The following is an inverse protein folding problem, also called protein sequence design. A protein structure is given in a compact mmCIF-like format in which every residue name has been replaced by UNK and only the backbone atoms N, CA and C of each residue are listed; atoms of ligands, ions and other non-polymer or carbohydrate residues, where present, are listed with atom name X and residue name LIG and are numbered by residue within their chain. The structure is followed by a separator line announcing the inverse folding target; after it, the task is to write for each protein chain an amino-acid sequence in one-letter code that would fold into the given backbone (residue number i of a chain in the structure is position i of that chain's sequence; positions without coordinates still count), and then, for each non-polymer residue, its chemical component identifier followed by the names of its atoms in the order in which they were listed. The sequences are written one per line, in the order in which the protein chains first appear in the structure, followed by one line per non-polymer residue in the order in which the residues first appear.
data_IF_000932103593
#
_entry.id   IF_000932103593
#
_cell.length_a   1.000
_cell.length_b   1.000
_cell.length_c   1.000
_cell.angle_alpha   90.00
_cell.angle_beta   90.00
_cell.angle_gamma   90.00
#
_symmetry.space_group_name_H-M   'P 1'
#
loop_
_entity.id
_entity.type
_entity.pdbx_description
1 polymer ?
#
# COMPACT_ATOMS: atom_id res chain seq x y z
N UNK A 1 8.98 -10.90 -32.51
CA UNK A 1 8.00 -11.24 -31.35
C UNK A 1 8.33 -10.60 -30.65
N UNK A 2 7.48 -8.89 -30.16
CA UNK A 2 8.07 -7.95 -28.98
C UNK A 2 7.05 -8.33 -28.07
N UNK A 3 7.36 -8.87 -26.95
CA UNK A 3 6.77 -8.79 -25.67
C UNK A 3 7.49 -7.82 -24.52
N UNK A 4 5.82 -7.06 -24.65
CA UNK A 4 5.75 -6.57 -23.29
C UNK A 4 6.43 -6.06 -22.06
N UNK A 5 7.42 -5.51 -22.53
CA UNK A 5 8.03 -4.78 -21.55
C UNK A 5 7.54 -3.37 -20.81
N UNK A 6 6.47 -2.40 -21.52
CA UNK A 6 5.40 -1.58 -20.80
C UNK A 6 4.10 -2.13 -19.95
N UNK A 7 4.18 -3.25 -19.64
CA UNK A 7 2.98 -3.40 -18.92
C UNK A 7 3.30 -3.65 -17.23
N UNK A 8 4.62 -4.30 -17.12
CA UNK A 8 4.93 -4.54 -15.81
C UNK A 8 6.02 -3.29 -15.26
N UNK A 9 6.84 -2.50 -15.74
CA UNK A 9 7.26 -1.57 -15.81
C UNK A 9 5.98 -0.18 -15.02
N UNK A 10 4.55 0.06 -15.19
CA UNK A 10 3.70 0.46 -14.90
C UNK A 10 3.05 0.12 -13.40
N UNK A 11 3.31 -0.82 -13.42
CA UNK A 11 2.44 -1.58 -11.94
C UNK A 11 3.11 -1.43 -11.04
N UNK A 12 4.47 -1.03 -10.65
CA UNK A 12 5.27 -1.14 -9.49
C UNK A 12 5.22 0.69 -9.33
N UNK A 13 5.04 1.27 -10.19
CA UNK A 13 5.11 2.02 -10.07
C UNK A 13 3.65 2.72 -9.47
N UNK A 14 2.56 2.14 -10.11
CA UNK A 14 1.13 2.39 -9.77
C UNK A 14 0.63 2.18 -8.11
N UNK A 15 1.45 1.05 -8.06
CA UNK A 15 2.02 0.38 -6.11
C UNK A 15 2.67 1.73 -5.49
N UNK A 16 3.60 1.92 -5.62
CA UNK A 16 3.89 2.90 -4.86
C UNK A 16 3.27 4.67 -4.80
N UNK A 17 2.24 4.93 -5.70
CA UNK A 17 1.92 6.11 -5.96
C UNK A 17 0.26 5.44 -5.28
N UNK A 18 -0.08 4.86 -5.11
CA UNK A 18 -1.27 3.66 -4.18
C UNK A 18 -1.23 4.15 -2.51
N UNK A 19 0.43 3.50 -2.18
CA UNK A 19 0.64 3.37 -0.93
C UNK A 19 0.87 4.76 -0.45
N UNK A 20 1.42 5.67 -1.44
CA UNK A 20 1.61 7.06 -0.94
C UNK A 20 0.35 7.73 -0.60
N UNK A 21 -0.50 7.49 -1.22
CA UNK A 21 -2.05 8.27 -1.13
C UNK A 21 -2.48 7.53 0.23
N UNK A 22 -2.71 6.46 0.74
CA UNK A 22 -2.61 5.75 1.52
C UNK A 22 -2.32 6.34 2.61
N UNK A 23 -1.13 6.60 2.87
CA UNK A 23 0.03 7.03 3.84
C UNK A 23 -0.38 8.54 4.15
N UNK A 24 -0.61 9.16 3.03
CA UNK A 24 -0.95 10.86 2.67
C UNK A 24 -2.14 10.93 3.51
N UNK A 25 -3.43 9.91 3.43
CA UNK A 25 -4.52 10.63 3.64
C UNK A 25 -4.51 10.31 5.39
N UNK A 26 -3.99 9.67 5.66
CA UNK A 26 -4.30 8.92 7.16
C UNK A 26 -3.48 9.93 8.04
N UNK A 27 -2.09 10.52 7.30
CA UNK A 27 -1.18 11.42 7.80
C UNK A 27 -2.35 13.02 8.09
N UNK A 28 -2.70 13.20 6.61
CA UNK A 28 -3.90 14.41 6.99
C UNK A 28 -5.07 14.48 8.61
N UNK A 29 -5.39 13.19 8.33
CA UNK A 29 -6.65 12.91 9.33
C UNK A 29 -6.06 12.98 10.81
N UNK A 30 -4.89 12.63 10.86
CA UNK A 30 -3.98 12.53 11.83
C UNK A 30 -3.17 13.87 12.64
N UNK A 31 -3.56 14.90 11.71
CA UNK A 31 -3.11 16.21 12.04
C UNK A 31 -3.69 16.70 13.37
N UNK A 32 -3.07 17.09 14.19
CA UNK A 32 -3.22 17.54 15.72
C UNK A 32 -4.46 18.37 15.28
N UNK A 33 -5.05 19.00 14.89
CA UNK A 33 -6.80 19.62 14.59
C UNK A 33 -7.53 19.41 14.27
N UNK A 34 -7.30 17.85 13.14
CA UNK A 34 -8.14 17.12 13.21
C UNK A 34 -8.78 16.23 13.72
N UNK A 35 -8.15 14.95 13.65
CA UNK A 35 -8.61 13.84 14.57
C UNK A 35 -7.38 12.61 15.34
N UNK A 36 -6.96 13.38 16.79
CA UNK A 36 -5.82 13.12 17.52
C UNK A 36 -5.68 11.36 17.30
N UNK A 37 -6.54 10.83 17.33
CA UNK A 37 -6.89 9.05 17.79
C UNK A 37 -6.23 8.48 16.43
N UNK A 38 -6.44 8.86 15.22
CA UNK A 38 -5.95 8.50 13.89
C UNK A 38 -3.89 8.30 14.27
N UNK A 39 -3.52 9.17 15.21
CA UNK A 39 -1.78 8.97 15.37
C UNK A 39 -1.61 7.26 15.88
N UNK A 40 -2.46 6.61 16.23
CA UNK A 40 -2.32 5.35 16.70
C UNK A 40 -2.36 4.07 15.06
N UNK A 41 -2.87 5.24 14.04
CA UNK A 41 -2.87 4.14 12.61
C UNK A 41 -1.41 4.73 12.23
N UNK A 42 -1.31 5.91 12.39
CA UNK A 42 0.26 6.71 11.65
C UNK A 42 1.46 5.72 12.34
N UNK A 43 1.21 5.20 13.91
CA UNK A 43 2.33 4.24 14.50
C UNK A 43 2.27 2.95 13.48
N UNK A 44 1.21 2.33 13.24
CA UNK A 44 1.40 1.12 12.57
C UNK A 44 1.36 1.34 11.31
N UNK A 45 1.75 2.24 10.72
CA UNK A 45 1.88 2.85 9.31
C UNK A 45 3.17 3.34 9.03
N UNK A 46 3.84 3.71 10.07
CA UNK A 46 5.59 4.14 10.53
C UNK A 46 6.32 2.91 9.72
N UNK A 47 5.81 1.33 9.74
CA UNK A 47 7.09 0.04 9.47
C UNK A 47 6.99 0.47 7.37
N UNK A 48 5.55 1.14 7.32
CA UNK A 48 6.05 1.01 5.40
C UNK A 48 6.38 2.85 5.12
N UNK A 49 6.31 3.78 6.15
CA UNK A 49 7.10 4.97 5.71
C UNK A 49 8.59 4.63 5.56
N UNK A 50 9.04 4.04 5.72
CA UNK A 50 10.45 4.19 6.16
C UNK A 50 11.38 4.07 4.95
N UNK A 51 10.10 2.76 3.66
CA UNK A 51 10.74 3.16 2.94
C UNK A 51 10.52 3.51 1.15
N UNK A 52 9.57 4.70 1.44
CA UNK A 52 9.13 5.33 0.33
C UNK A 52 9.38 6.09 -0.55
N UNK A 53 11.09 6.41 -0.22
CA UNK A 53 12.07 7.01 -0.90
C UNK A 53 12.73 6.64 -1.93
N UNK A 54 12.68 5.10 -1.63
CA UNK A 54 13.26 4.34 -2.88
C UNK A 54 12.45 3.43 -3.55
N UNK A 55 11.30 3.99 -3.35
CA UNK A 55 10.16 3.14 -4.63
C UNK A 55 10.43 1.38 -4.39
N UNK A 56 9.42 0.91 -5.40
CA UNK A 56 10.11 -0.50 -5.96
C UNK A 56 11.17 -0.19 -7.39
N UNK A 57 12.00 -2.29 -7.08
CA UNK A 57 12.44 -2.08 -8.40
C UNK A 57 11.86 -2.34 -9.39
N UNK A 58 11.78 -1.84 -10.56
CA UNK A 58 10.96 -2.01 -11.83
C UNK A 58 11.93 -3.00 -12.55
N UNK A 59 12.95 -3.17 -12.55
CA UNK A 59 13.38 -4.24 -13.13
C UNK A 59 13.40 -5.55 -13.08
N UNK A 60 12.13 -5.75 -12.08
CA UNK A 60 11.19 -6.85 -11.58
C UNK A 60 10.39 -7.40 -12.97
N UNK A 61 10.41 -8.45 -13.49
CA UNK A 61 9.75 -8.66 -14.67
C UNK A 61 8.37 -10.01 -14.11
N UNK A 62 8.04 -10.02 -12.86
CA UNK A 62 6.55 -10.61 -12.68
C UNK A 62 5.16 -9.43 -12.93
N UNK A 63 4.52 -10.11 -13.04
CA UNK A 63 2.73 -9.87 -13.05
C UNK A 63 2.57 -9.49 -11.99
N UNK A 64 2.43 -8.42 -11.47
CA UNK A 64 1.80 -7.67 -9.43
C UNK A 64 0.56 -7.49 -9.74
N UNK A 65 -0.41 -7.59 -11.17
CA UNK A 65 -1.20 -6.54 -11.31
C UNK A 65 -2.55 -7.02 -10.39
N UNK A 66 -3.04 -8.43 -9.71
CA UNK A 66 -3.89 -8.82 -8.96
C UNK A 66 -3.55 -8.15 -7.46
N UNK A 67 -1.83 -8.13 -7.14
CA UNK A 67 -2.26 -7.45 -5.75
C UNK A 67 -1.73 -6.03 -5.56
N UNK A 68 -1.66 -5.41 -7.11
CA UNK A 68 -1.99 -3.71 -7.17
C UNK A 68 -3.44 -3.62 -6.85
N UNK A 69 -4.05 -4.34 -8.05
CA UNK A 69 -5.69 -4.23 -7.82
C UNK A 69 -6.13 -4.40 -6.27
N UNK A 70 -5.50 -5.82 -5.38
CA UNK A 70 -6.08 -5.15 -4.39
C UNK A 70 -5.78 -4.53 -3.58
N UNK A 71 -4.26 -3.68 -3.75
CA UNK A 71 -3.43 -2.57 -2.58
C UNK A 71 -5.08 -1.50 -3.11
N UNK A 72 -5.54 -1.39 -4.48
CA UNK A 72 -5.88 0.13 -4.88
C UNK A 72 -7.55 -0.25 -4.30
N UNK A 73 -8.22 -1.11 -4.44
CA UNK A 73 -8.88 -1.43 -3.95
C UNK A 73 -9.51 -1.00 -1.79
N UNK A 74 -7.92 -1.78 -1.64
CA UNK A 74 -8.04 -1.17 -0.19
C UNK A 74 -8.18 0.70 -0.13
N UNK A 75 -7.35 1.36 -0.96
CA UNK A 75 -7.52 2.36 -1.29
C UNK A 75 -8.55 3.35 -0.70
N UNK A 76 -9.06 2.57 -1.99
CA UNK A 76 -10.69 3.33 -2.14
C UNK A 76 -11.73 2.90 -1.62
N UNK A 77 -11.28 1.93 -0.50
CA UNK A 77 -11.96 2.01 0.88
C UNK A 77 -11.72 2.27 2.06
N UNK A 78 -10.72 2.69 2.25
CA UNK A 78 -10.22 3.54 2.76
C UNK A 78 -10.75 5.04 3.18
N UNK A 79 -10.36 5.87 1.62
CA UNK A 79 -10.83 6.72 1.42
C UNK A 79 -12.44 7.19 1.50
N UNK A 80 -13.28 5.93 1.37
CA UNK A 80 -14.38 6.24 1.19
C UNK A 80 -15.18 5.60 2.89
N UNK A 81 -14.21 5.39 3.56
CA UNK A 81 -14.38 5.16 5.47
C UNK A 81 -13.83 6.28 6.15
N UNK A 82 -12.98 6.71 5.68
CA UNK A 82 -12.77 8.10 6.08
C UNK A 82 -13.20 9.35 5.96
N UNK A 83 -14.09 9.73 4.50
CA UNK A 83 -14.98 10.92 4.44
C UNK A 83 -16.08 10.26 5.22
N UNK A 84 -16.65 8.90 4.97
CA UNK A 84 -17.88 8.49 6.32
C UNK A 84 -17.80 9.11 7.50
N UNK A 85 -16.62 8.79 8.08
CA UNK A 85 -15.89 8.97 9.45
C UNK A 85 -16.45 10.06 9.72
N UNK A 86 -16.59 11.60 8.50
CA UNK A 86 -16.66 12.77 8.81
C UNK A 86 -18.14 13.11 9.41
N UNK A 87 -18.78 12.38 8.68
CA UNK A 87 -20.38 12.27 8.60
C UNK A 87 -21.01 11.34 9.95
N UNK A 88 -19.81 10.62 10.25
CA UNK A 88 -20.54 8.95 11.12
C UNK A 88 -21.16 9.62 12.49
N UNK A 89 -22.03 9.37 13.02
CA UNK A 89 -22.75 9.71 14.22
C UNK A 89 -22.21 8.53 15.49
N UNK A 90 -21.53 7.45 14.54
CA UNK A 90 -21.04 6.33 15.21
C UNK A 90 -19.48 6.55 15.03
N UNK A 91 -18.83 6.94 15.41
CA UNK A 91 -17.32 7.99 15.34
C UNK A 91 -16.62 6.51 15.31
N UNK A 92 -16.57 5.70 16.64
CA UNK A 92 -16.08 4.50 17.34
C UNK A 92 -16.06 3.32 16.43
N UNK A 93 -17.15 3.14 15.97
CA UNK A 93 -17.32 1.97 15.66
C UNK A 93 -16.89 2.51 13.75
N UNK A 94 -16.76 3.15 13.17
CA UNK A 94 -15.82 3.65 11.43
C UNK A 94 -15.03 3.91 12.12
N UNK A 95 -14.17 4.28 12.66
CA UNK A 95 -12.70 4.24 13.25
C UNK A 95 -12.17 2.88 13.40
N UNK A 96 -12.99 1.43 14.22
CA UNK A 96 -12.33 0.14 14.21
C UNK A 96 -12.38 -0.37 12.76
N UNK A 97 -13.24 0.00 11.90
CA UNK A 97 -13.65 -0.35 10.63
C UNK A 97 -12.56 0.09 9.97
N UNK A 98 -12.03 1.28 10.15
CA UNK A 98 -10.71 1.75 9.08
C UNK A 98 -9.62 1.41 9.64
N UNK A 99 -9.53 0.85 11.22
CA UNK A 99 -8.81 0.21 11.42
C UNK A 99 -8.52 -1.57 11.05
N UNK A 100 -9.18 -1.68 10.77
CA UNK A 100 -9.09 -3.23 10.11
C UNK A 100 -8.59 -3.40 8.64
N UNK A 101 -9.57 -2.04 8.07
CA UNK A 101 -9.06 -1.66 6.71
C UNK A 101 -7.01 -1.37 6.73
N UNK A 102 -6.48 -1.02 7.35
CA UNK A 102 -5.40 -0.16 7.36
C UNK A 102 -4.38 -1.83 8.35
N UNK A 103 -4.77 -2.64 8.75
CA UNK A 103 -4.45 -3.91 8.86
C UNK A 103 -4.40 -4.69 8.13
N UNK A 104 -5.51 -4.76 7.27
CA UNK A 104 -5.31 -5.63 6.01
C UNK A 104 -4.97 -5.32 4.70
N UNK A 105 -4.28 -3.45 4.78
CA UNK A 105 -3.30 -2.86 4.13
C UNK A 105 -1.77 -3.18 4.70
N UNK A 106 -1.73 -3.14 5.36
CA UNK A 106 -0.08 -3.66 5.87
C UNK A 106 0.20 -5.12 5.40
N UNK A 107 -0.83 -5.90 5.59
CA UNK A 107 -0.71 -7.16 5.45
C UNK A 107 -0.60 -7.25 4.15
N UNK A 108 -0.76 -7.00 3.05
CA UNK A 108 -1.43 -6.76 1.81
C UNK A 108 0.36 -6.64 1.30
N UNK A 109 0.26 -5.12 1.62
CA UNK A 109 2.08 -4.72 1.32
C UNK A 109 3.27 -5.65 1.43
N UNK A 110 2.84 -6.12 3.11
CA UNK A 110 3.62 -6.74 3.28
C UNK A 110 4.06 -8.31 2.59
N UNK A 111 2.78 -9.00 2.10
CA UNK A 111 3.07 -9.90 0.67
C UNK A 111 3.47 -9.59 -0.21
N UNK A 112 3.12 -8.34 -0.57
CA UNK A 112 3.76 -7.74 -2.17
C UNK A 112 5.61 -7.65 -2.16
N UNK A 113 5.83 -6.76 -0.74
CA UNK A 113 6.94 -6.72 -0.48
C UNK A 113 7.95 -8.46 -0.51
N UNK A 114 7.46 -8.92 0.07
CA UNK A 114 7.73 -10.42 -0.10
C UNK A 114 8.12 -11.01 -1.27
N UNK A 115 6.89 -11.21 -2.40
CA UNK A 115 6.66 -11.46 -3.68
C UNK A 115 7.89 -11.00 -3.90
N UNK A 116 8.33 -9.50 -4.10
CA UNK A 116 9.34 -8.81 -5.00
C UNK A 116 10.45 -9.17 -4.63
N UNK A 117 11.03 -9.19 -3.27
CA UNK A 117 12.05 -10.45 -3.11
C UNK A 117 12.45 -11.24 -3.67
N UNK A 118 11.43 -12.28 -3.58
CA UNK A 118 11.70 -13.84 -4.04
C UNK A 118 11.48 -13.29 -5.38
N UNK A 119 11.09 -12.44 -6.06
CA UNK A 119 11.65 -12.36 -7.75
C UNK A 119 13.09 -12.10 -8.15
N UNK A 120 13.36 -11.42 -7.02
CA UNK A 120 15.22 -10.78 -7.73
C UNK A 120 15.84 -12.25 -7.13
N UNK A 121 15.46 -12.79 -6.30
CA UNK A 121 16.42 -14.19 -5.79
C UNK A 121 16.01 -15.31 -7.00
N UNK A 122 15.06 -15.51 -7.36
CA UNK A 122 15.11 -16.22 -7.96
C UNK A 122 15.33 -16.63 -9.69
N UNK A 123 15.54 -14.84 -10.06
CA UNK A 123 16.23 -14.32 -10.99
C UNK A 123 17.91 -14.25 -10.97
N UNK A 124 18.34 -14.49 -9.57
CA UNK A 124 19.93 -14.82 -9.65
C UNK A 124 20.34 -16.10 -9.61
N UNK A 125 19.41 -17.19 -9.84
CA UNK A 125 19.96 -18.36 -10.09
C UNK A 125 20.14 -18.83 -11.39
N UNK A 126 20.12 -18.12 -11.92
CA UNK A 126 20.76 -18.97 -13.53
C UNK A 126 22.10 -17.89 -13.46
N UNK A 127 23.17 -18.68 -12.88
CA UNK A 127 24.37 -19.11 -13.74
C UNK A 127 25.60 -19.32 -12.90
N UNK A 128 25.99 -20.58 -12.57
CA UNK A 128 27.62 -20.84 -12.96
C UNK A 128 27.23 -22.45 -13.24
N UNK A 129 27.84 -22.68 -14.35
CA UNK A 129 27.94 -23.76 -14.59
C UNK A 129 29.58 -24.68 -14.68
#
# INVERSE_FOLDING_TARGET
MLVNLSVNMVNLRTLHEIDRSIISVIKDYAHKNNFPEFNELLKKLKVIDKNFDIGYDESNNVNFSDMINSQNKLRIDINNKLEEYNTSTDKKETYTQIDDLIINYITNFNSIQESIKNSQLSGSKTDTI
#
